data_IF_836839464062
#
_entry.id   IF_836839464062
#
_cell.length_a   1.000
_cell.length_b   1.000
_cell.length_c   1.000
_cell.angle_alpha   90.00
_cell.angle_beta   90.00
_cell.angle_gamma   90.00
#
_symmetry.space_group_name_H-M   'P 1'
#
loop_
_entity.id
_entity.type
_entity.pdbx_description
1 polymer ?
#
# COMPACT_ATOMS: atom_id res chain seq x y z
N UNK A 1 -1.56 -22.54 -1.28
CA UNK A 1 -0.64 -21.70 -0.96
C UNK A 1 -1.07 -21.57 0.43
N UNK A 2 0.20 -20.82 1.56
CA UNK A 2 0.41 -20.51 2.61
C UNK A 2 -0.22 -19.41 3.25
N UNK A 3 -1.23 -19.07 4.19
CA UNK A 3 -1.56 -18.13 4.73
C UNK A 3 -0.76 -17.20 5.49
N UNK A 4 0.07 -15.94 5.11
CA UNK A 4 0.94 -15.66 6.01
C UNK A 4 0.39 -14.15 7.31
N UNK A 5 -0.58 -13.71 6.48
CA UNK A 5 -1.19 -12.73 7.42
C UNK A 5 -2.76 -12.79 7.65
N UNK A 6 -3.00 -12.36 9.43
CA UNK A 6 -3.85 -12.13 9.68
C UNK A 6 -5.35 -11.55 9.24
N UNK A 7 -6.41 -12.06 9.04
CA UNK A 7 -7.30 -11.73 8.73
C UNK A 7 -7.70 -10.58 9.78
N UNK A 8 -7.93 -9.36 8.92
CA UNK A 8 -8.78 -8.15 10.21
C UNK A 8 -10.06 -8.47 10.30
N UNK A 9 -11.05 -9.07 9.14
CA UNK A 9 -12.10 -9.21 9.30
C UNK A 9 -13.06 -10.18 10.06
N UNK A 10 -12.14 -11.25 10.68
CA UNK A 10 -11.91 -12.74 11.57
C UNK A 10 -11.52 -12.02 12.67
N UNK A 11 -11.13 -11.41 12.92
CA UNK A 11 -10.61 -10.39 14.34
C UNK A 11 -12.00 -9.85 15.07
N UNK A 12 -12.73 -9.68 14.27
CA UNK A 12 -14.07 -8.28 14.47
C UNK A 12 -15.13 -9.52 14.43
N UNK A 13 -15.39 -11.00 13.95
CA UNK A 13 -16.25 -11.72 13.62
C UNK A 13 -16.86 -11.01 12.16
N UNK A 14 -16.12 -10.63 11.27
CA UNK A 14 -17.03 -10.08 10.36
C UNK A 14 -16.49 -11.00 9.03
N UNK A 15 -15.50 -11.70 8.67
CA UNK A 15 -14.85 -12.21 8.37
C UNK A 15 -16.25 -13.57 7.27
N UNK A 16 -16.74 -13.28 6.06
CA UNK A 16 -17.81 -13.76 5.29
C UNK A 16 -16.95 -15.19 4.32
N UNK A 17 -16.06 -15.22 4.34
CA UNK A 17 -15.23 -15.99 3.46
C UNK A 17 -14.98 -17.36 4.17
N UNK A 18 -15.15 -17.45 5.40
CA UNK A 18 -14.91 -18.63 6.31
C UNK A 18 -13.63 -19.45 5.93
N UNK A 19 -13.62 -20.83 5.70
CA UNK A 19 -12.34 -21.16 5.22
C UNK A 19 -11.82 -21.43 3.97
N UNK A 20 -12.46 -20.36 3.41
CA UNK A 20 -12.06 -20.15 1.55
C UNK A 20 -11.25 -18.71 1.49
N UNK A 21 -11.24 -18.06 2.98
CA UNK A 21 -10.23 -16.89 3.68
C UNK A 21 -9.10 -17.14 2.74
N UNK A 22 -8.53 -16.21 2.52
CA UNK A 22 -6.82 -15.77 1.99
C UNK A 22 -6.12 -15.45 2.96
N UNK A 23 -6.40 -15.13 3.98
CA UNK A 23 -5.54 -14.74 5.45
C UNK A 23 -6.12 -15.78 6.43
N UNK A 24 -5.02 -15.09 7.78
CA UNK A 24 -5.23 -16.47 8.76
C UNK A 24 -6.09 -16.48 9.38
N UNK A 25 -7.05 -16.87 10.06
CA UNK A 25 -8.24 -17.27 10.83
C UNK A 25 -7.64 -17.88 12.13
N UNK A 26 -6.56 -16.97 13.06
CA UNK A 26 -5.90 -17.37 14.03
C UNK A 26 -4.91 -16.42 14.06
N UNK A 27 -4.84 -15.86 15.31
CA UNK A 27 -4.66 -14.80 16.22
C UNK A 27 -2.81 -14.78 16.56
N UNK A 28 -2.03 -14.11 15.65
CA UNK A 28 -0.17 -14.26 15.83
C UNK A 28 0.43 -12.81 15.94
N UNK A 29 0.74 -12.20 16.88
CA UNK A 29 1.28 -11.22 16.80
C UNK A 29 2.51 -10.40 15.51
N UNK A 30 2.95 -11.78 15.17
CA UNK A 30 4.46 -11.73 14.21
C UNK A 30 3.09 -11.62 12.77
N UNK A 31 2.46 -12.30 12.18
CA UNK A 31 1.18 -12.29 11.50
C UNK A 31 0.67 -11.15 11.35
N UNK A 32 0.51 -10.27 12.45
CA UNK A 32 -0.65 -9.00 12.18
C UNK A 32 -0.05 -8.37 10.94
N UNK A 33 -1.57 -7.95 10.53
CA UNK A 33 -0.77 -6.37 9.60
C UNK A 33 -0.25 -5.42 9.97
N UNK A 34 -0.07 -4.93 9.17
CA UNK A 34 0.55 -3.52 9.51
C UNK A 34 -0.33 -2.57 10.45
N UNK A 35 -0.08 -1.83 10.93
CA UNK A 35 -1.10 -0.87 11.54
C UNK A 35 -0.93 0.38 10.38
N UNK A 36 -2.03 0.98 10.74
CA UNK A 36 -2.44 2.94 9.65
C UNK A 36 -1.60 3.30 10.17
N UNK A 37 -1.78 3.79 11.55
CA UNK A 37 -0.96 4.91 12.23
C UNK A 37 0.44 4.81 12.02
N UNK A 38 1.10 3.73 12.39
CA UNK A 38 2.79 2.78 12.36
C UNK A 38 3.15 3.83 13.37
N UNK A 39 4.22 4.59 13.21
CA UNK A 39 4.90 5.47 14.52
C UNK A 39 3.95 6.81 15.48
N UNK A 40 2.96 7.07 14.59
CA UNK A 40 1.71 7.83 14.89
C UNK A 40 0.45 7.21 15.62
N UNK A 41 0.91 5.89 16.30
CA UNK A 41 -1.01 4.94 16.54
C UNK A 41 -0.33 5.12 17.88
N UNK A 42 -1.47 6.00 18.33
CA UNK A 42 -1.70 6.34 20.01
C UNK A 42 -2.23 5.35 20.59
N UNK A 43 -2.23 4.08 20.57
CA UNK A 43 -2.88 2.92 21.23
C UNK A 43 -2.06 1.49 21.67
N UNK A 44 -1.56 1.77 22.75
CA UNK A 44 -0.64 1.09 23.39
C UNK A 44 -0.87 -0.51 23.18
N UNK A 45 -2.25 -0.79 23.62
CA UNK A 45 -2.42 -2.21 23.15
C UNK A 45 -2.55 -2.25 21.55
N UNK A 46 -2.52 -1.61 20.23
CA UNK A 46 -2.53 -2.02 19.05
C UNK A 46 -2.07 -3.59 18.41
N UNK A 47 -2.96 -4.40 18.29
CA UNK A 47 -2.56 -5.50 17.74
C UNK A 47 -1.83 -5.50 16.45
N UNK A 48 -1.42 -4.69 15.54
CA UNK A 48 -1.12 -4.77 14.31
C UNK A 48 -0.20 -3.98 14.82
N UNK A 49 1.31 -4.44 13.37
CA UNK A 49 2.32 -3.89 13.62
C UNK A 49 3.03 -2.75 13.12
N UNK A 50 3.68 -1.93 13.60
CA UNK A 50 4.24 -0.69 14.11
C UNK A 50 5.46 -1.04 13.23
N UNK A 51 5.76 -0.35 11.92
CA UNK A 51 7.30 -0.11 11.09
C UNK A 51 7.52 1.09 11.04
N UNK A 52 8.89 1.44 10.60
CA UNK A 52 9.57 2.50 10.21
C UNK A 52 8.51 2.84 8.81
N UNK A 53 8.39 4.55 8.79
CA UNK A 53 8.32 4.77 7.51
C UNK A 53 9.35 4.24 6.12
N UNK A 54 10.48 4.04 6.78
CA UNK A 54 11.27 3.77 5.68
C UNK A 54 11.25 2.40 5.24
N UNK A 55 11.04 1.31 6.34
CA UNK A 55 10.55 0.20 5.54
C UNK A 55 9.30 -0.31 5.05
N UNK A 56 8.26 0.86 4.93
CA UNK A 56 7.20 0.67 4.22
C UNK A 56 7.74 1.00 2.98
N UNK A 57 6.88 -0.29 2.23
CA UNK A 57 7.04 -0.66 0.76
C UNK A 57 6.89 0.16 -0.16
N UNK A 58 7.42 1.11 -1.16
CA UNK A 58 7.14 2.11 -2.13
C UNK A 58 5.87 2.05 -2.72
N UNK A 59 4.99 2.72 -3.13
CA UNK A 59 4.11 3.04 -3.87
C UNK A 59 4.20 2.49 -5.47
N UNK A 60 3.68 1.66 -6.05
CA UNK A 60 4.11 0.99 -7.54
C UNK A 60 2.96 2.33 -8.24
N UNK A 61 2.25 2.86 -7.86
CA UNK A 61 1.21 3.05 -8.61
C UNK A 61 2.25 4.83 -8.24
N UNK A 62 2.23 5.65 -7.12
CA UNK A 62 3.02 6.77 -7.31
C UNK A 62 4.12 7.02 -8.00
N UNK A 63 5.32 5.60 -7.76
CA UNK A 63 6.18 5.91 -8.86
C UNK A 63 5.93 5.59 -10.01
N UNK A 64 4.94 5.16 -10.30
CA UNK A 64 4.30 5.36 -12.05
C UNK A 64 3.74 7.04 -12.06
N UNK A 65 4.27 7.62 -11.27
CA UNK A 65 3.68 9.20 -11.54
C UNK A 65 2.17 9.39 -10.84
N UNK A 66 1.22 8.57 -10.71
CA UNK A 66 -0.10 8.85 -9.29
C UNK A 66 -0.34 7.45 -8.87
N UNK A 67 -0.88 8.07 -7.77
CA UNK A 67 -1.58 7.48 -6.78
C UNK A 67 -3.55 8.15 -6.50
N UNK A 68 -4.05 7.35 -6.54
CA UNK A 68 -5.54 7.58 -6.59
C UNK A 68 -5.97 7.70 -5.13
N UNK A 69 -4.81 6.86 -3.94
CA UNK A 69 -5.02 7.09 -2.40
C UNK A 69 -4.34 8.53 -2.06
N UNK A 70 -3.57 9.25 -2.62
CA UNK A 70 -3.42 10.23 -2.28
C UNK A 70 -2.60 10.53 -0.94
N UNK A 71 -2.41 11.56 0.09
CA UNK A 71 -1.80 11.51 0.94
C UNK A 71 -2.35 10.04 2.23
N UNK A 72 -3.16 9.33 1.93
CA UNK A 72 -4.27 8.33 2.75
C UNK A 72 -3.83 7.21 2.27
N UNK A 73 -2.41 6.76 1.28
CA UNK A 73 -1.69 5.60 0.58
C UNK A 73 -1.51 5.11 1.89
N UNK A 74 -1.26 3.70 1.37
CA UNK A 74 -0.51 2.96 2.79
C UNK A 74 0.75 2.35 2.33
N UNK A 75 1.26 2.35 1.58
CA UNK A 75 2.32 2.42 1.24
C UNK A 75 3.65 4.07 1.02
N UNK A 76 5.00 3.95 0.53
CA UNK A 76 5.38 5.24 1.27
C UNK A 76 5.19 5.93 -0.60
N UNK A 77 4.70 7.22 -0.73
CA UNK A 77 5.86 8.05 -1.52
C UNK A 77 6.98 8.96 -1.47
N UNK A 78 7.50 8.53 -2.66
CA UNK A 78 9.14 8.69 -3.01
C UNK A 78 8.89 10.30 -3.82
N UNK A 79 9.11 11.21 -3.57
CA UNK A 79 9.36 12.03 -4.74
C UNK A 79 10.87 11.63 -4.85
N UNK A 80 10.74 11.82 -6.92
CA UNK A 80 12.01 11.56 -7.86
C UNK A 80 12.00 12.84 -8.41
N UNK A 81 13.23 13.01 -9.32
CA UNK A 81 13.68 14.22 -10.07
C UNK A 81 12.91 13.84 -11.40
N UNK A 82 13.30 14.89 -12.04
CA UNK A 82 12.16 14.99 -13.50
C UNK A 82 12.90 13.59 -14.12
N UNK A 83 14.06 13.32 -13.96
CA UNK A 83 15.07 12.75 -15.05
C UNK A 83 14.55 11.22 -14.71
N UNK A 84 14.31 10.62 -13.27
CA UNK A 84 14.24 9.30 -12.83
C UNK A 84 12.26 8.80 -13.24
N UNK A 85 11.29 10.38 -13.61
CA UNK A 85 10.15 10.11 -13.71
C UNK A 85 9.78 8.91 -14.81
N UNK A 86 8.63 8.35 -15.24
CA UNK A 86 8.12 7.47 -16.29
C UNK A 86 8.24 8.48 -18.06
N UNK A 87 8.54 8.40 -19.20
CA UNK A 87 8.78 9.32 -19.84
C UNK A 87 7.64 10.30 -20.39
N UNK A 88 6.30 9.70 -20.00
CA UNK A 88 5.16 10.47 -19.94
C UNK A 88 4.67 11.79 -19.02
N UNK A 89 5.51 11.42 -17.73
CA UNK A 89 5.41 12.28 -17.13
C UNK A 89 6.56 13.60 -16.89
N UNK A 90 7.33 13.71 -17.92
CA UNK A 90 8.46 14.21 -17.93
C UNK A 90 7.74 15.61 -19.21
N UNK A 91 6.98 15.35 -19.28
CA UNK A 91 6.06 16.24 -20.30
C UNK A 91 6.99 15.30 -22.14
N UNK A 92 7.27 14.26 -22.17
CA UNK A 92 7.57 13.94 -23.32
C UNK A 92 7.15 12.72 -23.86
N UNK A 93 5.27 13.07 -24.60
CA UNK A 93 5.04 11.99 -25.52
C UNK A 93 5.89 11.12 -26.15
N UNK A 94 6.35 9.87 -26.26
CA UNK A 94 6.62 9.56 -27.30
C UNK A 94 6.24 9.39 -28.56
N UNK A 95 4.68 9.19 -28.95
CA UNK A 95 4.11 9.95 -29.97
C UNK A 95 4.26 11.22 -30.31
N UNK A 96 4.85 11.85 -29.86
CA UNK A 96 4.94 13.38 -29.63
C UNK A 96 3.44 14.26 -30.28
N UNK A 97 3.28 14.94 -31.31
CA UNK A 97 2.09 15.41 -32.27
C UNK A 97 0.94 14.52 -32.35
N UNK A 98 1.52 13.43 -32.30
CA UNK A 98 0.64 12.11 -33.33
C UNK A 98 -0.62 11.68 -31.61
N UNK A 99 -0.36 11.96 -30.49
CA UNK A 99 -0.91 11.19 -29.58
C UNK A 99 -2.48 12.02 -29.69
N UNK A 100 -3.44 10.91 -29.54
CA UNK A 100 -4.68 10.88 -29.07
C UNK A 100 -5.28 11.65 -28.43
N UNK A 101 -4.17 11.11 -26.83
CA UNK A 101 -5.05 11.48 -25.38
C UNK A 101 -4.37 12.87 -24.93
N UNK A 102 -5.07 13.67 -24.05
CA UNK A 102 -5.10 14.94 -23.46
C UNK A 102 -3.05 14.58 -23.09
N UNK A 103 -2.62 16.13 -23.21
CA UNK A 103 -1.36 16.25 -22.43
C UNK A 103 -1.44 17.75 -21.74
#
# INVERSE_FOLDING_TARGET
>A
RMRTVVCRHWMKGLCMKGDRCEFLHQFSLSKMPLCRHSERCKNTQCPFRHIKESERMECVFYRQGFCIHGGFCRYRHVEREKEDLPHFMQGNCPFGEGCHFAH
#
